data_IF_101825661696
#
_entry.id   IF_101825661696
#
_cell.length_a   1.000
_cell.length_b   1.000
_cell.length_c   1.000
_cell.angle_alpha   90.00
_cell.angle_beta   90.00
_cell.angle_gamma   90.00
#
_symmetry.space_group_name_H-M   'P 1'
#
loop_
_entity.id
_entity.type
_entity.pdbx_description
1 polymer ?
#
# COMPACT_ATOMS: atom_id res chain seq x y z
N UNK A 1 73.78 -18.83 -51.58
CA UNK A 1 72.70 -18.00 -52.14
C UNK A 1 71.66 -17.96 -50.87
N UNK A 2 71.60 -16.52 -49.89
CA UNK A 2 70.86 -16.69 -48.68
C UNK A 2 69.54 -15.69 -49.25
N UNK A 3 68.44 -16.31 -48.58
CA UNK A 3 66.91 -15.82 -48.73
C UNK A 3 66.62 -15.03 -47.40
N UNK A 4 66.57 -13.78 -47.54
CA UNK A 4 66.09 -13.02 -46.50
C UNK A 4 64.61 -13.21 -46.48
N UNK A 5 63.84 -13.20 -45.88
CA UNK A 5 62.42 -13.04 -45.32
C UNK A 5 62.37 -11.83 -44.62
N UNK A 6 61.55 -10.94 -45.42
CA UNK A 6 61.23 -9.87 -44.95
C UNK A 6 59.48 -10.44 -43.73
N UNK A 7 59.73 -10.25 -42.32
CA UNK A 7 58.56 -10.01 -41.66
C UNK A 7 57.91 -8.52 -41.62
N UNK A 8 56.41 -8.33 -42.01
CA UNK A 8 55.91 -7.39 -42.08
C UNK A 8 55.09 -7.05 -40.75
N UNK A 9 55.32 -6.48 -40.17
CA UNK A 9 54.10 -6.62 -38.53
C UNK A 9 53.23 -5.83 -39.33
N UNK A 10 51.77 -5.96 -39.38
CA UNK A 10 50.70 -5.60 -39.15
C UNK A 10 50.37 -4.75 -38.05
N UNK A 11 49.91 -3.28 -37.56
CA UNK A 11 49.77 -3.07 -36.50
C UNK A 11 48.29 -2.78 -36.83
N UNK A 12 47.32 -3.52 -35.88
CA UNK A 12 45.71 -3.69 -36.12
C UNK A 12 45.41 -2.18 -35.07
N UNK A 13 45.10 -1.02 -35.37
CA UNK A 13 44.67 0.18 -34.61
C UNK A 13 43.49 -0.68 -34.01
N UNK A 14 42.98 -0.89 -33.25
CA UNK A 14 41.76 -1.08 -32.50
C UNK A 14 41.18 0.56 -32.00
N UNK A 15 40.25 0.74 -33.21
CA UNK A 15 39.47 2.09 -32.74
C UNK A 15 38.06 1.52 -31.53
N UNK A 16 38.53 1.97 -30.55
CA UNK A 16 37.73 2.13 -29.23
C UNK A 16 36.39 3.00 -29.63
N UNK A 17 35.17 2.69 -30.00
CA UNK A 17 34.16 3.14 -30.56
C UNK A 17 33.89 3.92 -29.22
N UNK A 18 33.18 4.54 -29.13
CA UNK A 18 33.04 5.79 -27.70
C UNK A 18 31.44 4.86 -27.26
N UNK A 19 31.76 4.38 -26.24
CA UNK A 19 30.66 3.84 -25.42
C UNK A 19 29.28 4.87 -25.24
N UNK A 20 28.57 5.13 -26.20
CA UNK A 20 27.48 5.72 -25.83
C UNK A 20 26.57 5.36 -24.40
N UNK A 21 26.46 6.17 -23.60
CA UNK A 21 25.94 6.05 -22.46
C UNK A 21 24.85 5.73 -22.44
N UNK A 22 24.21 4.54 -22.00
CA UNK A 22 22.85 4.35 -22.38
C UNK A 22 21.93 5.32 -21.40
N UNK A 23 21.18 5.84 -21.75
CA UNK A 23 20.12 7.02 -21.37
C UNK A 23 19.20 6.56 -19.89
N UNK A 24 19.90 6.76 -19.32
CA UNK A 24 18.95 6.59 -17.81
C UNK A 24 17.78 6.43 -17.64
N UNK A 25 17.36 5.33 -17.15
CA UNK A 25 15.90 4.74 -16.93
C UNK A 25 15.66 5.91 -15.85
N UNK A 26 14.64 6.76 -15.86
CA UNK A 26 14.15 7.38 -14.76
C UNK A 26 13.43 6.25 -14.18
N UNK A 27 12.51 5.52 -14.14
CA UNK A 27 11.79 4.92 -13.32
C UNK A 27 13.07 3.81 -12.74
N UNK A 28 13.85 3.17 -12.55
CA UNK A 28 14.39 2.76 -12.34
C UNK A 28 15.46 3.71 -11.06
N UNK A 29 15.32 4.19 -12.00
CA UNK A 29 16.27 6.13 -10.59
C UNK A 29 15.49 6.05 -9.79
N UNK A 30 14.19 6.40 -10.05
CA UNK A 30 13.46 6.35 -9.25
C UNK A 30 13.40 5.47 -7.83
N UNK A 31 13.12 4.05 -8.54
CA UNK A 31 12.90 2.62 -8.07
C UNK A 31 14.45 2.73 -6.90
N UNK A 32 15.28 2.99 -7.01
CA UNK A 32 16.42 2.67 -6.58
C UNK A 32 16.53 3.72 -5.14
N UNK A 33 15.80 4.78 -5.36
CA UNK A 33 15.72 5.92 -4.29
C UNK A 33 14.96 5.14 -2.79
N UNK A 34 13.99 4.50 -3.27
CA UNK A 34 13.37 3.39 -1.70
C UNK A 34 14.30 2.46 -1.23
N UNK A 35 14.19 2.89 0.33
CA UNK A 35 15.30 2.33 1.45
C UNK A 35 14.39 1.36 2.26
N UNK A 36 14.63 0.19 2.35
CA UNK A 36 14.46 -0.67 3.46
C UNK A 36 14.30 -0.34 5.14
N UNK A 37 15.57 0.14 5.43
CA UNK A 37 15.22 0.78 6.69
C UNK A 37 14.24 2.14 6.50
N UNK A 38 13.80 3.17 5.82
CA UNK A 38 13.71 4.32 5.54
C UNK A 38 12.17 3.61 5.81
N UNK A 39 11.44 2.75 5.40
CA UNK A 39 10.47 2.31 5.03
C UNK A 39 10.11 1.66 6.69
N UNK A 40 10.74 0.92 7.18
CA UNK A 40 10.66 -0.12 8.24
C UNK A 40 10.36 1.19 9.49
N UNK A 41 11.47 2.26 9.51
CA UNK A 41 10.97 2.94 10.34
C UNK A 41 10.06 4.29 10.14
N UNK A 42 9.57 4.22 9.12
CA UNK A 42 8.01 4.64 8.87
C UNK A 42 7.27 4.20 9.73
N UNK A 43 6.95 2.65 9.39
CA UNK A 43 6.25 1.98 10.95
C UNK A 43 6.47 1.77 11.86
N UNK A 44 7.56 1.61 12.24
CA UNK A 44 7.86 1.56 13.46
C UNK A 44 7.49 3.25 13.87
N UNK A 45 7.48 4.48 13.45
CA UNK A 45 6.90 5.52 13.71
C UNK A 45 5.64 5.50 14.23
N UNK A 46 4.68 4.61 13.21
CA UNK A 46 3.39 4.46 13.36
C UNK A 46 3.08 4.02 14.37
N UNK A 47 3.79 3.14 15.22
CA UNK A 47 3.33 1.86 16.15
C UNK A 47 3.36 2.70 17.55
N UNK A 48 4.36 4.00 17.28
CA UNK A 48 4.07 4.48 18.42
C UNK A 48 2.39 4.62 18.91
N UNK A 49 1.79 5.13 18.39
CA UNK A 49 0.58 5.31 18.52
C UNK A 49 -0.27 4.57 18.84
N UNK A 50 0.12 3.06 18.78
CA UNK A 50 -1.29 2.23 19.28
C UNK A 50 -1.31 1.61 17.92
N UNK A 51 -2.70 1.00 18.01
CA UNK A 51 -3.38 0.78 17.17
C UNK A 51 -3.81 1.80 16.34
N UNK A 52 -3.79 3.07 16.58
CA UNK A 52 -4.43 4.26 16.17
C UNK A 52 -5.97 4.31 15.35
N UNK A 53 -6.66 3.58 16.56
CA UNK A 53 -8.13 3.29 16.44
C UNK A 53 -8.88 5.04 15.85
N UNK A 54 -9.80 4.95 14.88
CA UNK A 54 -10.51 6.31 14.92
C UNK A 54 -11.15 7.14 16.17
N UNK A 55 -11.16 8.29 16.12
CA UNK A 55 -12.20 8.60 17.20
C UNK A 55 -11.29 9.29 18.33
N UNK A 56 -10.09 8.66 18.41
CA UNK A 56 -9.22 8.82 19.60
C UNK A 56 -7.93 9.94 19.27
N UNK A 57 -7.51 10.14 20.41
CA UNK A 57 -6.50 11.49 20.70
C UNK A 57 -5.31 11.13 19.92
N UNK A 58 -4.76 9.97 20.24
CA UNK A 58 -3.63 8.93 19.17
C UNK A 58 -4.01 8.99 17.98
N UNK A 59 -5.20 8.28 17.17
CA UNK A 59 -5.60 8.93 16.56
C UNK A 59 -5.13 10.13 15.71
N UNK A 60 -5.69 11.29 16.41
CA UNK A 60 -5.84 12.69 15.73
C UNK A 60 -3.66 13.04 15.39
N UNK A 61 -3.14 12.43 16.57
CA UNK A 61 -2.01 12.76 16.88
C UNK A 61 -0.71 12.05 15.84
N UNK A 62 -1.83 10.67 15.39
CA UNK A 62 -1.16 9.95 14.34
C UNK A 62 -0.91 10.87 12.89
N UNK A 63 -2.11 11.49 12.51
CA UNK A 63 -2.71 12.37 11.51
C UNK A 63 -1.52 13.75 11.39
N UNK A 64 -1.54 14.15 12.27
CA UNK A 64 -0.58 15.65 12.73
C UNK A 64 1.08 14.93 12.91
N UNK A 65 1.21 13.73 12.72
CA UNK A 65 2.43 13.25 12.96
C UNK A 65 2.68 12.50 11.32
N UNK A 66 1.72 12.20 10.60
CA UNK A 66 1.94 12.08 9.21
C UNK A 66 1.75 13.25 8.66
N UNK A 67 1.03 14.20 8.47
CA UNK A 67 1.53 15.77 7.83
C UNK A 67 2.46 16.24 7.92
N UNK A 68 3.03 16.20 9.40
CA UNK A 68 4.19 16.59 9.49
C UNK A 68 5.61 16.36 8.56
N UNK A 69 5.67 14.92 8.58
CA UNK A 69 6.42 14.11 7.35
C UNK A 69 6.15 14.43 6.27
N UNK A 70 4.78 14.37 5.80
CA UNK A 70 4.94 15.07 4.37
C UNK A 70 5.08 16.45 4.39
N UNK A 71 4.93 17.41 5.03
CA UNK A 71 5.76 18.45 5.12
C UNK A 71 7.05 18.45 4.67
N UNK A 72 7.91 17.51 5.71
CA UNK A 72 9.21 17.45 5.80
C UNK A 72 9.94 16.54 4.64
N UNK A 73 9.32 15.93 3.24
CA UNK A 73 9.34 15.64 2.75
C UNK A 73 9.35 16.37 1.12
N UNK A 74 8.68 17.65 1.41
CA UNK A 74 8.65 19.04 0.54
C UNK A 74 7.34 18.74 -0.16
N UNK A 75 6.35 18.21 0.55
CA UNK A 75 5.18 17.83 0.50
C UNK A 75 4.02 19.54 0.45
N UNK A 76 4.56 20.69 0.35
CA UNK A 76 3.78 22.17 0.85
C UNK A 76 2.68 22.03 0.59
N UNK A 77 2.00 21.22 -0.26
CA UNK A 77 0.23 21.48 -0.07
C UNK A 77 -0.57 20.15 0.37
N UNK A 78 -0.23 20.18 1.80
CA UNK A 78 -0.83 19.08 2.30
C UNK A 78 -2.36 20.09 2.31
N UNK A 79 -3.29 19.02 2.59
CA UNK A 79 -4.72 19.34 3.03
C UNK A 79 -5.13 18.03 3.90
N UNK A 80 -6.40 18.42 4.33
CA UNK A 80 -7.11 17.55 5.62
C UNK A 80 -8.66 17.69 4.84
N UNK A 81 -9.42 16.17 4.75
CA UNK A 81 -10.81 16.31 4.78
C UNK A 81 -11.77 16.05 6.03
N UNK A 82 -12.31 16.69 6.60
CA UNK A 82 -13.06 16.64 7.72
C UNK A 82 -14.28 16.03 6.99
N UNK A 83 -15.01 15.24 7.81
CA UNK A 83 -16.23 14.60 8.16
C UNK A 83 -16.94 14.17 9.15
N UNK A 84 -17.93 14.04 9.65
CA UNK A 84 -18.61 13.50 10.73
C UNK A 84 -18.99 11.98 10.75
N UNK A 85 -18.70 11.51 12.06
CA UNK A 85 -18.60 10.09 11.78
C UNK A 85 -19.51 9.92 13.60
N UNK A 86 -20.54 9.08 13.47
CA UNK A 86 -21.21 8.46 14.41
C UNK A 86 -20.72 7.93 15.85
N UNK A 87 -21.42 6.98 16.24
CA UNK A 87 -21.22 5.91 17.02
C UNK A 87 -20.47 4.59 16.13
N UNK A 88 -18.84 4.03 16.92
CA UNK A 88 -18.83 2.94 15.86
C UNK A 88 -19.89 1.87 16.59
N UNK A 89 -20.26 0.99 15.08
CA UNK A 89 -21.03 0.09 15.36
C UNK A 89 -20.52 -1.35 16.04
N UNK A 90 -21.23 -2.34 17.18
CA UNK A 90 -20.33 -3.03 17.71
C UNK A 90 -20.17 -3.99 16.93
N UNK A 91 -18.66 -4.21 16.93
CA UNK A 91 -17.81 -5.04 15.87
C UNK A 91 -18.78 -6.53 16.41
N UNK A 92 -18.91 -7.32 15.50
CA UNK A 92 -19.43 -8.66 15.98
C UNK A 92 -18.01 -9.16 16.90
N UNK A 93 -18.43 -9.39 17.85
CA UNK A 93 -17.65 -10.25 18.73
C UNK A 93 -17.81 -11.49 18.19
N UNK A 94 -16.62 -12.19 17.58
CA UNK A 94 -16.57 -13.92 17.55
C UNK A 94 -16.10 -14.13 18.97
N UNK A 95 -17.01 -15.14 19.62
CA UNK A 95 -16.20 -15.47 21.08
C UNK A 95 -14.92 -16.28 21.00
N UNK A 96 -14.42 -15.88 22.07
CA UNK A 96 -13.14 -16.68 22.00
C UNK A 96 -12.44 -17.45 20.63
N UNK A 97 -11.10 -16.40 21.12
CA UNK A 97 -9.86 -17.08 19.84
C UNK A 97 -9.75 -18.93 20.21
N UNK A 98 -10.60 -19.36 19.58
CA UNK A 98 -10.20 -21.08 19.26
C UNK A 98 -9.95 -20.87 17.53
N UNK A 99 -8.34 -20.77 17.41
CA UNK A 99 -7.90 -20.80 16.50
C UNK A 99 -8.97 -21.98 15.91
N UNK A 100 -10.23 -22.64 14.90
CA UNK A 100 -10.92 -23.20 14.45
C UNK A 100 -9.93 -23.96 13.28
N UNK A 101 -9.44 -25.09 13.21
CA UNK A 101 -9.23 -25.86 12.33
C UNK A 101 -10.05 -26.18 11.39
N UNK A 102 -9.98 -25.74 9.69
CA UNK A 102 -11.17 -26.08 8.87
C UNK A 102 -11.78 -27.07 8.65
N UNK A 103 -12.72 -27.37 9.63
CA UNK A 103 -13.42 -28.49 9.22
C UNK A 103 -14.93 -28.19 8.95
N UNK A 104 -15.30 -29.42 7.94
CA UNK A 104 -16.73 -29.41 7.50
C UNK A 104 -17.89 -28.21 7.44
N UNK A 105 -17.66 -27.46 8.54
CA UNK A 105 -18.87 -26.61 8.70
C UNK A 105 -18.53 -25.13 8.25
N UNK A 106 -18.88 -24.52 7.18
CA UNK A 106 -18.42 -23.79 6.42
C UNK A 106 -19.83 -22.87 6.50
N UNK A 107 -19.68 -21.71 7.40
CA UNK A 107 -20.71 -20.38 6.78
C UNK A 107 -20.66 -19.68 5.81
N UNK A 108 -20.93 -19.58 4.63
CA UNK A 108 -21.05 -18.99 3.40
C UNK A 108 -20.51 -17.43 3.74
N UNK A 109 -19.63 -17.12 3.68
CA UNK A 109 -19.44 -15.75 3.53
C UNK A 109 -19.44 -15.37 2.24
N UNK A 110 -20.55 -14.51 2.21
CA UNK A 110 -21.21 -13.80 0.91
C UNK A 110 -20.77 -13.65 -0.32
N UNK A 111 -20.69 -13.67 -1.52
CA UNK A 111 -20.36 -13.39 -2.86
C UNK A 111 -18.81 -13.49 -2.78
N UNK A 112 -18.35 -14.76 -3.31
CA UNK A 112 -17.20 -14.36 -4.41
C UNK A 112 -16.18 -14.70 -3.37
N UNK A 113 -16.15 -14.89 -1.96
CA UNK A 113 -14.93 -15.38 -1.97
C UNK A 113 -14.09 -16.81 -2.33
N UNK A 114 -12.77 -17.31 -2.48
CA UNK A 114 -12.30 -18.15 -2.85
C UNK A 114 -12.46 -19.52 -1.94
N UNK A 115 -12.72 -20.37 -1.76
CA UNK A 115 -13.18 -21.61 -0.61
C UNK A 115 -11.57 -21.52 -0.24
N UNK A 116 -11.16 -21.71 0.74
CA UNK A 116 -9.90 -21.56 1.41
C UNK A 116 -10.09 -22.64 2.05
N UNK A 117 -9.87 -23.88 1.48
CA UNK A 117 -9.36 -25.15 2.12
C UNK A 117 -8.13 -25.54 2.94
N UNK A 118 -8.35 -25.28 4.26
CA UNK A 118 -7.19 -25.74 4.97
C UNK A 118 -6.66 -24.97 5.88
N UNK A 119 -7.05 -23.66 5.79
CA UNK A 119 -6.31 -22.50 6.11
C UNK A 119 -6.87 -21.92 7.60
N UNK A 120 -6.34 -21.62 8.73
CA UNK A 120 -6.66 -20.89 9.87
C UNK A 120 -7.62 -19.55 9.29
N UNK A 121 -8.70 -19.47 10.04
CA UNK A 121 -9.90 -18.32 9.47
C UNK A 121 -9.41 -17.09 10.89
N UNK A 122 -9.63 -15.61 9.97
CA UNK A 122 -9.47 -14.75 10.77
C UNK A 122 -9.88 -15.55 11.69
N UNK A 123 -9.26 -14.71 13.40
CA UNK A 123 -10.93 -14.88 14.04
C UNK A 123 -11.41 -13.66 14.54
N UNK A 124 -11.73 -12.67 13.70
CA UNK A 124 -12.32 -11.41 13.69
C UNK A 124 -11.33 -10.34 14.54
N UNK A 125 -12.27 -8.96 15.08
CA UNK A 125 -11.22 -8.15 15.91
C UNK A 125 -11.40 -8.89 16.94
N UNK A 126 -10.36 -8.64 17.99
CA UNK A 126 -10.34 -8.87 18.96
C UNK A 126 -10.37 -7.52 19.68
N UNK A 127 -11.22 -7.81 20.90
CA UNK A 127 -11.82 -6.99 21.63
C UNK A 127 -11.33 -7.02 23.40
N UNK A 128 -10.57 -7.68 23.60
CA UNK A 128 -10.49 -8.54 25.08
C UNK A 128 -9.06 -7.51 25.52
N UNK A 129 -9.24 -6.65 26.24
CA UNK A 129 -7.87 -5.55 26.23
C UNK A 129 -7.20 -6.65 27.07
N UNK A 130 -7.30 -7.51 28.27
CA UNK A 130 -5.96 -8.31 28.40
C UNK A 130 -5.90 -9.59 27.60
N UNK A 131 -6.01 -9.67 26.28
CA UNK A 131 -5.46 -10.44 25.62
C UNK A 131 -4.01 -10.03 24.90
N UNK A 132 -4.27 -8.39 24.92
CA UNK A 132 -2.47 -7.70 24.88
C UNK A 132 -1.53 -7.55 26.36
N UNK A 133 -0.24 -8.76 26.23
CA UNK A 133 0.27 -8.74 27.33
C UNK A 133 1.22 -7.41 27.19
N UNK A 134 1.00 -6.75 26.80
CA UNK A 134 2.24 -5.42 26.86
C UNK A 134 1.03 -4.49 27.56
N UNK A 135 2.05 -4.05 28.70
CA UNK A 135 1.05 -2.83 29.53
C UNK A 135 0.99 -1.85 28.79
N UNK A 136 2.23 -1.13 27.82
CA UNK A 136 2.23 0.13 27.21
C UNK A 136 1.16 -0.22 25.88
N UNK A 137 1.49 -0.80 25.76
CA UNK A 137 0.47 -0.77 24.23
C UNK A 137 -0.91 -1.26 24.42
N UNK A 138 -1.44 -1.96 25.67
CA UNK A 138 -2.98 -1.73 26.34
C UNK A 138 -3.51 -0.39 26.91
N UNK A 139 -2.27 0.47 27.50
CA UNK A 139 -2.58 1.37 27.79
C UNK A 139 -3.35 2.72 27.08
N UNK A 140 -1.88 2.38 26.00
CA UNK A 140 -2.51 3.18 24.68
C UNK A 140 -3.84 3.10 24.07
N UNK A 141 -4.09 1.90 23.84
CA UNK A 141 -5.10 1.31 22.83
C UNK A 141 -6.46 1.34 23.74
N UNK A 142 -6.59 1.40 25.32
CA UNK A 142 -7.92 1.25 25.82
C UNK A 142 -8.19 3.06 25.95
N UNK A 143 -7.92 4.11 25.27
CA UNK A 143 -8.70 5.20 24.94
C UNK A 143 -9.86 5.06 23.96
N UNK A 144 -11.32 4.76 24.50
CA UNK A 144 -12.17 4.83 23.98
C UNK A 144 -12.42 6.03 22.38
N UNK A 145 -13.13 5.38 21.55
CA UNK A 145 -13.28 5.87 20.68
C UNK A 145 -14.37 7.11 20.50
N UNK A 146 -14.67 8.32 20.19
CA UNK A 146 -15.92 9.38 20.99
C UNK A 146 -16.45 9.78 18.94
N UNK A 147 -17.74 9.87 19.31
CA UNK A 147 -18.34 10.41 18.44
C UNK A 147 -17.69 11.70 17.79
N UNK A 148 -17.84 12.26 16.39
CA UNK A 148 -17.55 13.71 16.31
C UNK A 148 -16.98 13.65 14.83
N UNK A 149 -15.95 14.60 14.99
CA UNK A 149 -15.06 14.93 13.75
C UNK A 149 -13.98 13.86 13.14
N UNK A 150 -13.97 13.66 12.20
CA UNK A 150 -12.69 12.66 11.49
C UNK A 150 -12.52 13.81 10.97
N UNK A 151 -10.58 13.65 10.50
CA UNK A 151 -9.75 14.12 9.16
C UNK A 151 -9.02 13.11 8.69
N UNK A 152 -8.57 12.87 7.65
CA UNK A 152 -7.39 12.47 6.51
C UNK A 152 -7.18 13.45 5.94
N UNK A 153 -5.49 12.99 5.73
CA UNK A 153 -4.62 13.49 5.15
C UNK A 153 -4.01 13.21 3.75
N UNK A 154 -3.47 14.11 2.95
CA UNK A 154 -2.84 14.12 1.98
C UNK A 154 -2.01 15.04 1.40
N UNK A 155 -1.18 14.72 0.48
CA UNK A 155 -0.29 15.97 -0.41
C UNK A 155 -0.73 15.65 -2.03
N UNK A 156 -0.30 16.29 -2.48
CA UNK A 156 -0.21 16.28 -4.40
C UNK A 156 0.68 16.70 -4.74
N UNK A 157 1.59 16.00 -5.82
CA UNK A 157 2.60 16.76 -6.41
C UNK A 157 1.92 16.57 -7.84
N UNK A 158 1.83 17.87 -8.25
CA UNK A 158 1.25 18.59 -9.47
C UNK A 158 1.65 17.97 -10.56
N UNK A 159 1.14 17.93 -11.67
CA UNK A 159 1.60 17.73 -13.13
C UNK A 159 2.07 18.78 -13.74
N UNK A 160 3.18 18.73 -14.96
CA UNK A 160 3.32 20.01 -15.37
C UNK A 160 2.80 20.01 -16.40
N UNK A 161 2.24 19.28 -17.21
CA UNK A 161 2.17 18.94 -18.86
C UNK A 161 0.08 19.23 -18.58
N UNK A 162 -0.30 18.10 -17.54
CA UNK A 162 -1.84 17.76 -17.37
C UNK A 162 -2.04 18.13 -15.59
N UNK A 163 -1.74 19.17 -15.18
CA UNK A 163 -1.95 19.10 -13.76
C UNK A 163 -3.56 18.91 -13.62
N UNK A 164 -4.57 18.79 -14.23
CA UNK A 164 -6.07 18.36 -14.06
C UNK A 164 -6.20 17.54 -14.34
N UNK A 165 -5.56 16.57 -14.10
CA UNK A 165 -5.95 14.37 -14.42
C UNK A 165 -5.06 14.19 -13.20
N UNK A 166 -5.45 12.90 -12.76
CA UNK A 166 -4.70 12.57 -11.40
C UNK A 166 -4.56 10.54 -11.34
N UNK A 167 -3.45 10.41 -11.02
CA UNK A 167 -3.50 9.15 -9.93
C UNK A 167 -3.36 9.15 -8.52
N UNK A 168 -4.36 8.48 -7.90
CA UNK A 168 -4.81 8.54 -6.25
C UNK A 168 -3.93 7.40 -5.86
N UNK A 169 -2.65 7.56 -4.62
CA UNK A 169 -1.59 6.05 -4.46
C UNK A 169 -2.45 6.42 -2.69
N UNK A 170 -3.00 5.50 -2.21
CA UNK A 170 -3.40 5.13 -0.94
C UNK A 170 -3.16 4.10 -0.70
N UNK A 171 -3.16 4.81 1.34
CA UNK A 171 -3.75 3.54 2.33
C UNK A 171 -4.54 4.15 3.50
N UNK A 172 -4.95 3.35 4.12
CA UNK A 172 -5.88 3.66 5.18
C UNK A 172 -4.42 3.71 6.50
N UNK A 173 -4.72 4.42 7.58
CA UNK A 173 -3.54 4.41 8.55
C UNK A 173 -4.39 4.05 9.95
N UNK A 174 -5.38 4.46 10.35
CA UNK A 174 -6.23 3.80 11.71
C UNK A 174 -6.13 2.29 11.70
N UNK A 175 -6.50 1.64 12.57
CA UNK A 175 -6.18 0.40 12.37
C UNK A 175 -6.72 -0.07 14.09
N UNK A 176 -7.19 -1.68 14.74
CA UNK A 176 -8.21 -2.28 15.83
C UNK A 176 -7.40 -3.10 16.51
N UNK A 177 -7.76 -4.03 17.27
CA UNK A 177 -7.97 -5.28 17.75
C UNK A 177 -6.48 -5.54 18.20
N UNK A 178 -6.16 -4.35 19.32
CA UNK A 178 -4.82 -4.06 20.79
C UNK A 178 -3.92 -4.68 20.66
N UNK A 179 -3.84 -4.15 18.86
CA UNK A 179 -1.84 -4.60 18.80
C UNK A 179 -1.35 -2.98 18.00
N UNK A 180 -0.45 -3.18 17.63
CA UNK A 180 -0.06 -1.82 16.95
C UNK A 180 -0.21 -1.47 15.45
N UNK A 181 -1.34 -2.08 15.44
CA UNK A 181 -1.73 -1.89 14.04
C UNK A 181 -0.29 -2.36 12.82
N UNK A 182 0.69 -2.98 12.54
CA UNK A 182 1.95 -2.64 11.95
C UNK A 182 1.71 -3.59 10.84
N UNK A 183 1.06 -4.30 10.52
CA UNK A 183 0.54 -5.02 9.11
C UNK A 183 -0.60 -4.32 8.70
N UNK A 184 -1.82 -4.32 9.57
CA UNK A 184 -3.21 -3.47 9.33
C UNK A 184 -3.21 -2.40 9.47
N UNK A 185 -2.91 -1.17 9.11
CA UNK A 185 -1.92 -0.98 7.74
C UNK A 185 -0.79 -0.10 7.97
N UNK A 186 0.09 -0.57 8.57
CA UNK A 186 1.27 -0.15 8.81
C UNK A 186 2.32 0.42 7.33
N UNK A 187 2.06 -1.17 6.61
CA UNK A 187 3.17 -1.43 5.42
C UNK A 187 2.64 -0.38 4.52
N UNK A 188 1.16 -0.50 4.13
CA UNK A 188 0.23 0.91 3.43
C UNK A 188 0.66 2.17 3.70
N UNK A 189 0.42 2.55 4.64
CA UNK A 189 0.80 3.84 4.84
C UNK A 189 2.11 3.97 4.31
N UNK A 190 3.37 3.60 5.01
CA UNK A 190 4.61 3.76 5.05
C UNK A 190 4.81 3.92 3.55
N UNK A 191 4.38 2.94 2.70
CA UNK A 191 4.61 2.72 1.20
C UNK A 191 4.38 4.40 0.49
N UNK A 192 3.15 4.65 0.84
CA UNK A 192 2.61 6.17 0.37
C UNK A 192 3.36 7.39 0.86
N UNK A 193 3.42 6.97 2.02
CA UNK A 193 5.14 8.01 2.24
C UNK A 193 5.92 8.28 2.09
N UNK A 194 6.32 6.84 1.97
CA UNK A 194 8.13 6.76 0.96
C UNK A 194 7.66 7.42 -0.71
N UNK A 195 6.66 6.87 -1.34
CA UNK A 195 6.47 7.69 -2.80
C UNK A 195 6.06 8.96 -2.53
N UNK A 196 5.72 9.78 -1.61
CA UNK A 196 5.21 11.21 -1.47
C UNK A 196 6.64 11.41 -1.30
N UNK A 197 7.69 10.88 -0.59
CA UNK A 197 9.00 11.69 0.02
C UNK A 197 9.97 11.31 -1.75
N UNK A 198 9.67 10.43 -2.38
CA UNK A 198 10.60 10.58 -3.46
C UNK A 198 10.17 11.27 -4.67
N UNK A 199 8.77 11.54 -4.91
CA UNK A 199 8.00 12.50 -6.44
C UNK A 199 7.94 13.77 -5.72
N UNK A 200 8.01 14.23 -4.15
CA UNK A 200 8.34 15.58 -3.67
C UNK A 200 9.87 16.07 -3.63
N UNK A 201 11.09 14.94 -4.32
CA UNK A 201 12.28 15.49 -4.60
C UNK A 201 12.31 16.35 -5.79
N UNK A 202 12.94 17.49 -5.80
CA UNK A 202 12.99 18.89 -6.51
C UNK A 202 13.54 18.32 -7.76
N UNK A 203 14.38 17.42 -8.24
CA UNK A 203 14.53 16.79 -9.38
C UNK A 203 13.27 15.99 -10.28
N UNK A 204 12.68 15.70 -9.66
CA UNK A 204 11.69 15.06 -10.17
C UNK A 204 10.61 15.54 -10.86
N UNK A 205 9.65 15.37 -11.80
CA UNK A 205 8.94 16.29 -12.91
C UNK A 205 7.92 15.37 -13.16
N UNK A 206 6.30 14.99 -12.92
CA UNK A 206 5.62 14.03 -13.97
C UNK A 206 4.78 15.13 -15.17
N UNK A 207 4.26 14.74 -15.58
CA UNK A 207 3.57 15.21 -16.38
C UNK A 207 2.02 15.55 -15.78
N UNK A 208 1.53 14.36 -15.07
CA UNK A 208 0.27 14.37 -14.60
C UNK A 208 0.21 14.06 -12.94
N UNK A 209 -0.58 14.95 -12.57
CA UNK A 209 -0.59 14.88 -10.94
C UNK A 209 -1.07 13.69 -9.85
N UNK A 210 -0.26 13.27 -9.09
CA UNK A 210 -0.66 12.23 -7.87
C UNK A 210 -1.23 12.74 -6.67
N UNK A 211 -2.11 12.05 -6.07
CA UNK A 211 -2.34 12.19 -4.80
C UNK A 211 -2.17 11.38 -3.75
N UNK A 212 -1.75 11.41 -2.52
CA UNK A 212 -0.93 10.72 -2.05
C UNK A 212 -1.88 11.11 -0.76
N UNK A 213 -2.80 9.73 -0.21
CA UNK A 213 -4.07 10.15 0.61
C UNK A 213 -3.81 9.10 1.21
N UNK A 214 -3.68 9.18 2.94
CA UNK A 214 -3.61 8.15 3.95
C UNK A 214 -5.40 8.29 4.82
N UNK A 215 -5.84 7.22 4.26
CA UNK A 215 -7.83 7.17 4.83
C UNK A 215 -7.51 6.79 6.53
N UNK A 216 -8.53 7.55 6.87
CA UNK A 216 -9.06 7.60 8.39
C UNK A 216 -10.72 6.84 8.06
N UNK A 217 -10.29 6.09 9.48
CA UNK A 217 -11.89 5.39 9.59
C UNK A 217 -11.82 4.31 8.42
N UNK A 218 -11.12 3.42 7.95
CA UNK A 218 -11.36 1.85 7.32
C UNK A 218 -11.87 0.94 7.88
N UNK A 219 -11.35 0.57 9.33
CA UNK A 219 -12.06 -0.27 9.98
C UNK A 219 -13.40 -0.84 11.01
N UNK A 220 -14.08 0.71 10.26
CA UNK A 220 -15.49 1.11 11.00
C UNK A 220 -15.78 0.87 9.79
N UNK A 221 -15.53 0.73 8.50
CA UNK A 221 -16.43 0.48 7.17
C UNK A 221 -16.20 1.40 5.89
N UNK A 222 -15.02 2.25 5.60
CA UNK A 222 -14.61 2.90 4.69
C UNK A 222 -15.25 4.19 4.32
N UNK A 223 -15.05 4.63 5.92
CA UNK A 223 -15.93 6.16 6.04
C UNK A 223 -14.64 6.78 5.48
N UNK A 224 -13.69 7.28 5.39
CA UNK A 224 -13.06 8.25 5.23
C UNK A 224 -12.83 8.38 3.88
N UNK A 225 -12.58 7.10 2.96
CA UNK A 225 -12.64 6.87 1.50
C UNK A 225 -14.15 6.97 0.55
N UNK A 226 -15.17 6.86 1.57
CA UNK A 226 -16.64 7.46 1.12
C UNK A 226 -16.72 8.69 1.34
N UNK A 227 -16.30 9.34 2.43
CA UNK A 227 -16.23 10.88 2.47
C UNK A 227 -15.75 11.49 1.76
N UNK A 228 -14.25 11.21 0.92
CA UNK A 228 -13.76 11.86 0.01
C UNK A 228 -14.28 11.64 -1.12
N UNK A 229 -15.63 10.49 -1.77
CA UNK A 229 -16.02 10.23 -3.08
C UNK A 229 -17.15 11.55 -2.77
N UNK A 230 -18.01 11.74 -2.08
CA UNK A 230 -19.01 11.83 -1.76
C UNK A 230 -18.92 13.73 -1.86
N UNK A 231 -17.54 13.76 -1.40
CA UNK A 231 -17.22 15.85 -1.10
C UNK A 231 -16.41 15.73 -2.67
N UNK A 232 -15.98 14.76 -2.99
CA UNK A 232 -14.98 15.50 -4.13
C UNK A 232 -15.20 15.18 -5.65
N UNK A 233 -15.95 13.65 -6.08
CA UNK A 233 -16.58 13.12 -6.94
C UNK A 233 -16.70 14.48 -8.00
N UNK A 234 -17.79 15.43 -7.38
CA UNK A 234 -18.65 16.57 -8.44
C UNK A 234 -17.61 17.43 -8.75
N UNK A 235 -16.07 17.91 -8.14
CA UNK A 235 -15.60 18.50 -8.29
C UNK A 235 -14.28 18.46 -9.43
N UNK A 236 -14.55 17.10 -9.61
CA UNK A 236 -13.24 16.31 -10.98
C UNK A 236 -13.05 17.38 -12.17
N UNK A 237 -11.99 17.73 -12.42
CA UNK A 237 -11.54 18.26 -13.73
C UNK A 237 -12.09 20.00 -13.71
N UNK A 238 -12.31 20.54 -12.68
CA UNK A 238 -12.91 21.64 -12.53
C UNK A 238 -11.94 23.07 -12.25
N UNK A 239 -11.54 23.48 -12.98
CA UNK A 239 -10.55 24.62 -12.22
C UNK A 239 -11.24 25.81 -11.23
N UNK A 240 -10.34 26.13 -10.26
CA UNK A 240 -11.18 26.95 -9.49
C UNK A 240 -10.16 28.36 -8.90
N UNK A 241 -9.78 29.64 -9.49
CA UNK A 241 -11.24 30.25 -10.13
C UNK A 241 -10.81 29.97 -11.78
N UNK A 242 -12.44 29.80 -12.34
CA UNK A 242 -11.77 29.26 -14.04
C UNK A 242 -10.99 30.34 -14.49
N UNK A 243 -10.19 29.14 -15.35
CA UNK A 243 -9.07 30.01 -16.15
C UNK A 243 -7.57 29.72 -15.63
N UNK A 244 -7.57 29.12 -14.10
CA UNK A 244 -6.40 29.44 -13.59
C UNK A 244 -5.45 28.38 -13.37
N UNK A 245 -5.58 27.61 -14.26
CA UNK A 245 -4.56 26.08 -14.01
C UNK A 245 -5.45 25.75 -13.03
N UNK A 246 -5.52 25.56 -12.05
CA UNK A 246 -5.51 25.34 -11.03
C UNK A 246 -6.86 23.94 -10.15
N UNK A 247 -6.72 22.88 -10.17
CA UNK A 247 -7.79 22.22 -10.02
C UNK A 247 -7.79 21.58 -8.47
N UNK A 248 -8.52 22.33 -7.85
CA UNK A 248 -8.92 21.70 -6.51
C UNK A 248 -8.79 19.99 -6.39
N UNK A 249 -9.42 19.09 -7.52
CA UNK A 249 -9.86 17.96 -7.57
C UNK A 249 -9.43 17.66 -9.07
N UNK A 250 -8.30 17.25 -8.98
CA UNK A 250 -8.12 17.36 -10.61
C UNK A 250 -8.84 15.77 -10.76
N UNK A 251 -9.32 15.43 -12.41
CA UNK A 251 -10.10 14.20 -12.64
C UNK A 251 -9.20 12.76 -12.24
N UNK A 252 -9.72 12.14 -11.96
CA UNK A 252 -8.92 10.57 -11.49
C UNK A 252 -8.89 9.51 -12.64
N UNK A 253 -8.03 9.60 -12.73
CA UNK A 253 -7.31 8.63 -14.09
C UNK A 253 -7.39 6.67 -13.00
N UNK A 254 -7.15 6.68 -12.19
CA UNK A 254 -6.89 5.35 -11.43
C UNK A 254 -6.73 6.12 -9.83
N UNK A 255 -7.36 4.40 -9.18
CA UNK A 255 -7.50 4.88 -7.65
C UNK A 255 -6.59 3.05 -7.46
N UNK A 256 -5.03 3.85 -6.96
CA UNK A 256 -4.25 2.62 -6.00
C UNK A 256 -4.22 2.56 -4.54
N UNK A 257 -4.62 1.66 -3.95
CA UNK A 257 -4.87 1.12 -2.80
C UNK A 257 -4.01 0.24 -2.58
N UNK A 258 -3.53 0.21 -0.59
CA UNK A 258 -2.30 -0.62 -0.39
C UNK A 258 -2.92 -1.03 1.12
N UNK A 259 -2.85 -2.19 0.79
CA UNK A 259 -3.58 -3.17 2.08
C UNK A 259 -2.37 -4.20 3.00
N UNK A 260 -2.21 -4.26 4.01
CA UNK A 260 -1.44 -5.51 4.71
C UNK A 260 -0.32 -6.25 3.78
N UNK A 261 0.77 -6.25 3.90
CA UNK A 261 1.59 -6.43 3.36
C UNK A 261 2.87 -6.63 3.87
N UNK A 262 2.92 -7.39 5.01
CA UNK A 262 3.78 -7.87 5.71
C UNK A 262 4.13 -9.56 6.04
N UNK A 263 2.95 -9.97 5.39
CA UNK A 263 3.05 -11.65 6.30
C UNK A 263 3.29 -12.44 5.10
N UNK A 264 4.57 -12.50 5.50
CA UNK A 264 6.05 -13.52 4.58
C UNK A 264 6.13 -14.81 5.40
N UNK A 265 6.24 -14.38 6.74
CA UNK A 265 6.46 -15.77 7.57
C UNK A 265 5.42 -16.72 7.20
N UNK A 266 6.13 -17.98 6.90
CA UNK A 266 5.32 -19.48 7.28
C UNK A 266 3.92 -19.76 7.41
N UNK A 267 4.12 -21.48 7.06
CA UNK A 267 2.87 -21.94 7.58
C UNK A 267 2.91 -22.06 8.69
N UNK A 268 1.25 -22.16 9.24
CA UNK A 268 0.64 -22.70 10.57
C UNK A 268 1.50 -23.81 11.10
N UNK A 269 2.03 -23.82 11.96
CA UNK A 269 2.70 -25.17 12.50
C UNK A 269 1.22 -25.91 13.62
N UNK A 270 0.92 -27.32 13.91
CA UNK A 270 0.35 -28.29 14.66
C UNK A 270 0.43 -27.13 16.10
N UNK A 271 1.41 -26.79 16.65
CA UNK A 271 1.32 -26.10 18.15
C UNK A 271 0.62 -24.66 17.98
N UNK A 272 0.48 -23.96 16.89
CA UNK A 272 -0.12 -22.58 16.45
C UNK A 272 1.22 -21.98 16.12
N UNK A 273 2.43 -21.89 16.16
CA UNK A 273 3.42 -21.58 15.79
C UNK A 273 3.62 -20.79 14.45
N UNK A 274 3.68 -20.22 14.02
CA UNK A 274 4.46 -20.39 12.24
C UNK A 274 6.09 -20.46 12.34
N UNK A 275 5.98 -21.05 10.96
CA UNK A 275 7.42 -21.12 10.24
C UNK A 275 8.39 -20.37 10.24
N UNK A 276 9.44 -20.19 10.07
CA UNK A 276 10.63 -19.16 9.71
C UNK A 276 10.83 -19.05 8.35
N UNK A 277 10.07 -20.07 7.62
CA UNK A 277 10.73 -19.75 6.17
C UNK A 277 9.45 -19.29 4.75
N UNK A 278 9.75 -18.68 4.26
CA UNK A 278 8.99 -18.16 3.21
C UNK A 278 7.67 -18.73 3.01
N UNK A 279 6.45 -18.33 2.64
CA UNK A 279 5.59 -18.55 1.86
C UNK A 279 5.66 -19.27 0.97
N UNK A 280 5.87 -19.66 0.32
CA UNK A 280 5.71 -20.46 -1.02
C UNK A 280 4.86 -19.74 -1.96
N UNK A 281 3.72 -19.01 -1.69
CA UNK A 281 2.81 -18.00 -2.74
C UNK A 281 3.32 -16.80 -2.18
N UNK A 282 4.36 -16.37 -1.31
CA UNK A 282 4.76 -14.92 -1.05
C UNK A 282 4.83 -14.34 -2.25
N UNK A 283 3.50 -13.13 -2.66
CA UNK A 283 3.65 -12.30 -3.36
C UNK A 283 3.03 -11.08 -3.19
N UNK A 284 2.88 -9.76 -4.30
CA UNK A 284 1.90 -9.29 -4.14
C UNK A 284 1.09 -9.16 -4.88
N UNK A 285 -0.29 -9.29 -4.21
CA UNK A 285 -1.24 -9.67 -5.21
C UNK A 285 -2.06 -8.16 -5.46
N UNK A 286 -2.15 -7.98 -6.71
CA UNK A 286 -3.07 -7.00 -7.62
C UNK A 286 -4.35 -7.13 -7.63
N UNK A 287 -5.46 -6.95 -7.29
CA UNK A 287 -7.00 -7.10 -7.03
C UNK A 287 -7.53 -5.79 -8.09
N UNK A 288 -8.53 -6.39 -8.68
CA UNK A 288 -9.26 -5.47 -9.58
C UNK A 288 -10.59 -6.65 -9.28
N UNK A 289 -11.77 -5.35 -9.26
CA UNK A 289 -13.44 -6.08 -8.96
C UNK A 289 -13.46 -6.35 -10.37
N UNK A 290 -14.00 -7.39 -10.91
CA UNK A 290 -14.57 -8.00 -11.78
C UNK A 290 -16.22 -7.55 -12.13
N UNK A 291 -16.62 -7.26 -11.49
CA UNK A 291 -18.30 -6.83 -11.44
C UNK A 291 -18.43 -5.39 -11.48
N UNK A 292 -17.09 -4.57 -11.34
CA UNK A 292 -17.05 -2.61 -11.37
C UNK A 292 -17.64 -2.23 -12.69
N UNK A 293 -18.09 -1.35 -12.97
CA UNK A 293 -18.26 -0.39 -14.39
C UNK A 293 -16.77 -0.02 -14.91
N UNK A 294 -16.21 -0.39 -14.17
CA UNK A 294 -14.82 0.08 -14.80
C UNK A 294 -13.60 -1.51 -14.52
N UNK A 295 -14.32 -2.31 -14.54
CA UNK A 295 -13.23 -3.92 -14.83
C UNK A 295 -12.14 -4.17 -15.90
N UNK A 296 -12.70 -3.69 -16.98
CA UNK A 296 -11.96 -3.77 -18.10
C UNK A 296 -10.56 -2.45 -17.65
N UNK A 297 -10.99 -1.22 -17.47
CA UNK A 297 -9.76 -0.44 -17.20
C UNK A 297 -8.98 -0.66 -15.72
N UNK A 298 -9.51 -1.47 -14.73
CA UNK A 298 -9.05 -1.99 -13.39
C UNK A 298 -7.91 -3.00 -14.02
N UNK A 299 -8.64 -4.26 -14.51
CA UNK A 299 -7.90 -5.14 -15.24
C UNK A 299 -6.26 -4.59 -16.10
N UNK A 300 -6.38 -3.34 -16.85
CA UNK A 300 -5.64 -3.24 -18.13
C UNK A 300 -4.81 -2.68 -16.52
N UNK A 301 -5.03 -1.56 -15.63
CA UNK A 301 -4.46 -0.82 -14.39
C UNK A 301 -3.26 -1.98 -14.01
N UNK A 302 -3.74 -3.13 -13.38
CA UNK A 302 -3.40 -4.15 -12.75
C UNK A 302 -2.14 -4.87 -13.55
N UNK A 303 -2.70 -5.27 -15.00
CA UNK A 303 -1.52 -5.36 -16.03
C UNK A 303 -0.07 -4.56 -15.94
N UNK A 304 -0.88 -2.94 -15.97
CA UNK A 304 0.81 -2.32 -15.85
C UNK A 304 1.56 -2.51 -14.32
N UNK A 305 0.72 -2.74 -13.35
CA UNK A 305 1.50 -3.23 -12.21
C UNK A 305 2.38 -4.38 -11.86
N UNK A 306 1.79 -5.63 -12.79
CA UNK A 306 2.72 -6.71 -12.88
C UNK A 306 3.54 -6.48 -13.42
N UNK A 307 3.55 -5.95 -14.78
CA UNK A 307 4.75 -5.25 -15.62
C UNK A 307 5.51 -4.62 -14.65
N UNK A 308 5.20 -3.51 -14.31
CA UNK A 308 6.31 -3.10 -13.76
C UNK A 308 7.01 -3.70 -12.38
N UNK A 309 6.07 -4.32 -11.84
CA UNK A 309 6.87 -5.91 -10.96
C UNK A 309 8.00 -6.37 -11.66
N UNK A 310 7.39 -7.17 -12.25
CA UNK A 310 8.91 -7.88 -13.15
C UNK A 310 10.00 -7.07 -13.51
N UNK A 311 9.70 -5.99 -14.09
CA UNK A 311 10.71 -5.11 -14.51
C UNK A 311 11.35 -4.31 -13.38
N UNK A 312 10.95 -3.68 -12.08
CA UNK A 312 11.93 -2.61 -11.12
C UNK A 312 11.50 -3.88 -10.28
N UNK A 313 10.55 -4.15 -9.38
CA UNK A 313 11.09 -4.92 -8.22
C UNK A 313 11.87 -6.39 -8.11
N UNK A 314 12.97 -6.45 -6.85
CA UNK A 314 13.77 -7.38 -6.55
C UNK A 314 13.30 -8.97 -6.24
N UNK A 315 12.58 -8.57 -5.17
CA UNK A 315 12.16 -9.86 -4.30
C UNK A 315 11.16 -10.80 -4.32
N UNK A 316 10.02 -10.07 -4.53
CA UNK A 316 8.62 -10.92 -5.03
C UNK A 316 7.97 -10.37 -6.06
N UNK A 317 7.34 -12.10 -6.93
CA UNK A 317 6.45 -11.74 -8.26
C UNK A 317 5.17 -11.49 -7.81
N UNK A 318 4.23 -10.44 -9.07
CA UNK A 318 3.23 -10.20 -8.34
C UNK A 318 2.16 -11.16 -9.39
N UNK A 319 1.28 -10.95 -8.84
CA UNK A 319 -0.25 -11.88 -8.97
C UNK A 319 -1.36 -10.87 -9.35
N UNK A 320 -2.59 -11.42 -10.55
CA UNK A 320 -3.24 -10.12 -10.91
C UNK A 320 -4.74 -10.90 -10.26
N UNK A 321 -5.49 -10.65 -9.69
CA UNK A 321 -6.80 -11.70 -9.39
C UNK A 321 -7.76 -11.13 -9.58
N UNK A 322 -8.94 -10.94 -10.31
CA UNK A 322 -10.13 -10.46 -10.66
C UNK A 322 -10.98 -10.90 -9.16
N UNK A 323 -10.95 -10.52 -8.32
CA UNK A 323 -11.72 -10.25 -7.27
C UNK A 323 -11.02 -9.26 -6.24
N UNK A 324 -11.25 -8.09 -5.56
CA UNK A 324 -10.85 -7.27 -4.95
C UNK A 324 -11.49 -7.64 -3.67
N UNK A 325 -10.63 -7.85 -2.81
CA UNK A 325 -11.11 -7.57 -0.93
C UNK A 325 -11.30 -6.34 -0.63
N UNK A 326 -12.64 -6.35 0.48
CA UNK A 326 -13.21 -5.42 1.20
C UNK A 326 -11.55 -4.13 1.51
N UNK A 327 -11.94 -2.79 0.96
CA UNK A 327 -10.79 -1.71 1.58
C UNK A 327 -11.31 -0.87 0.65
N UNK A 328 -10.37 0.41 0.89
CA UNK A 328 -10.66 1.69 0.26
C UNK A 328 -11.05 1.98 -0.90
N UNK A 329 -10.50 1.12 -1.72
CA UNK A 329 -10.26 1.13 -3.44
C UNK A 329 -11.96 0.34 -3.48
N UNK A 330 -13.06 0.53 -2.46
CA UNK A 330 -14.39 0.07 -2.92
C UNK A 330 -15.37 1.14 -3.47
N UNK A 331 -15.10 2.34 -2.87
CA UNK A 331 -15.95 3.32 -3.01
C UNK A 331 -15.77 4.13 -4.24
N UNK A 332 -14.47 3.59 -4.96
CA UNK A 332 -13.89 4.30 -6.33
C UNK A 332 -14.45 3.20 -7.24
N UNK A 333 -14.36 2.30 -7.10
CA UNK A 333 -14.51 0.65 -8.50
C UNK A 333 -15.82 0.97 -9.38
N UNK A 334 -16.50 1.18 -8.82
CA UNK A 334 -17.92 2.43 -10.48
C UNK A 334 -17.65 3.61 -11.13
N UNK A 335 -16.63 4.35 -10.31
CA UNK A 335 -16.19 5.64 -10.42
C UNK A 335 -15.33 6.14 -12.05
N UNK A 336 -14.19 5.39 -11.66
CA UNK A 336 -12.87 4.83 -11.74
C UNK A 336 -12.45 3.44 -11.80
N UNK A 337 -11.18 3.71 -13.19
CA UNK A 337 -10.30 2.24 -12.31
C UNK A 337 -9.50 2.02 -10.87
N UNK A 338 -10.21 1.33 -10.50
CA UNK A 338 -9.70 0.69 -9.26
C UNK A 338 -8.88 -0.32 -8.76
N UNK A 339 -7.47 -0.48 -8.14
CA UNK A 339 -7.00 -1.47 -8.02
C UNK A 339 -6.71 -1.52 -6.34
N UNK A 340 -6.36 -2.79 -6.38
CA UNK A 340 -5.86 -2.77 -4.49
C UNK A 340 -4.13 -3.79 -4.29
N UNK A 341 -3.66 -3.39 -4.24
CA UNK A 341 -1.85 -4.13 -3.62
C UNK A 341 -2.30 -4.70 -2.09
N UNK A 342 -2.06 -5.86 -2.15
CA UNK A 342 -1.87 -6.71 -0.63
C UNK A 342 -0.85 -7.75 -1.08
N UNK A 343 -0.91 -8.44 0.36
CA UNK A 343 0.02 -9.98 0.74
C UNK A 343 -0.73 -10.62 0.03
N UNK A 344 -0.64 -11.84 -0.48
CA UNK A 344 -1.20 -13.30 -1.23
C UNK A 344 -2.02 -13.88 0.35
N UNK A 345 -3.55 -13.28 0.39
CA UNK A 345 -3.84 -14.31 1.66
C UNK A 345 -4.56 -15.62 1.06
N UNK A 346 -4.52 -16.10 -0.41
CA UNK A 346 -4.90 -17.03 -0.99
C UNK A 346 -4.68 -17.96 -1.22
N UNK A 347 -3.67 -18.70 -0.67
CA UNK A 347 -3.18 -19.95 -0.32
C UNK A 347 -3.56 -20.95 -0.29
N UNK A 348 -4.50 -20.97 -1.52
CA UNK A 348 -5.57 -22.12 -0.88
C UNK A 348 -4.84 -23.85 -1.53
N UNK A 349 -3.51 -23.58 -2.57
CA UNK A 349 -3.02 -24.99 -2.75
C UNK A 349 -2.31 -25.19 -1.26
N UNK A 350 -1.70 -24.55 -0.72
CA UNK A 350 -0.98 -25.29 0.70
C UNK A 350 -1.69 -24.74 2.33
N UNK A 351 -2.47 -24.60 2.23
CA UNK A 351 -3.17 -24.14 3.24
C UNK A 351 -2.83 -23.09 4.37
N UNK A 352 -2.07 -21.99 2.88
CA UNK A 352 -1.67 -20.47 4.26
C UNK A 352 -2.91 -19.62 3.82
N UNK A 353 -3.18 -18.92 4.35
CA UNK A 353 -4.60 -17.80 4.56
C UNK A 353 -4.22 -16.74 4.83
N UNK A 354 -5.30 -16.18 5.96
CA UNK A 354 -4.70 -14.91 6.32
C UNK A 354 -3.62 -14.67 7.01
N UNK A 355 -3.10 -13.02 7.53
CA UNK A 355 -2.34 -13.27 8.67
C UNK A 355 -3.00 -13.48 9.86
N UNK A 356 -2.42 -14.35 10.31
CA UNK A 356 -3.05 -14.66 12.24
C UNK A 356 -3.04 -13.41 12.82
N UNK A 357 -2.31 -12.87 12.69
CA UNK A 357 -2.08 -11.25 13.45
C UNK A 357 -2.92 -10.09 13.33
N UNK A 358 -3.70 -10.03 12.08
CA UNK A 358 -4.74 -9.45 11.52
C UNK A 358 -6.06 -9.24 12.59
N UNK A 359 -6.22 -8.17 12.93
CA UNK A 359 -6.60 -7.57 13.93
C UNK A 359 -6.92 -8.42 15.40
N UNK A 360 -5.50 -8.55 15.96
CA UNK A 360 -5.04 -9.33 17.04
C UNK A 360 -3.89 -8.51 17.71
N UNK A 361 -3.90 -8.75 18.78
CA UNK A 361 -2.37 -7.89 20.37
C UNK A 361 -1.24 -8.62 19.67
N UNK A 362 -1.17 -9.28 18.70
CA UNK A 362 0.21 -9.57 17.91
C UNK A 362 0.40 -9.01 16.52
N UNK A 363 -0.43 -8.16 16.34
CA UNK A 363 -0.35 -7.67 15.17
C UNK A 363 0.72 -6.39 15.86
N UNK A 364 1.84 -6.52 16.01
CA UNK A 364 3.22 -5.60 16.72
C UNK A 364 4.10 -5.65 15.59
N UNK A 365 5.05 -4.64 15.44
CA UNK A 365 5.97 -4.43 14.63
C UNK A 365 6.86 -5.20 14.89
N UNK A 366 7.40 -5.86 16.42
CA UNK A 366 8.42 -7.08 16.69
C UNK A 366 8.02 -8.57 16.06
N UNK A 367 6.46 -8.78 15.36
CA UNK A 367 5.77 -9.60 15.38
C UNK A 367 6.71 -10.19 13.78
N UNK A 368 7.22 -8.80 12.91
CA UNK A 368 7.72 -8.99 11.56
C UNK A 368 9.05 -9.13 11.66
N UNK A 369 9.67 -9.81 10.59
CA UNK A 369 10.79 -10.03 10.20
C UNK A 369 11.46 -9.23 8.57
N UNK A 370 12.81 -8.88 8.51
CA UNK A 370 13.02 -8.68 7.15
C UNK A 370 12.18 -8.98 6.06
N UNK A 371 12.20 -10.47 5.83
CA UNK A 371 11.51 -10.87 4.67
C UNK A 371 9.96 -10.35 4.57
N UNK A 372 9.44 -9.99 5.32
CA UNK A 372 7.97 -9.78 5.96
C UNK A 372 8.19 -7.87 5.13
N UNK A 373 9.07 -7.48 6.00
CA UNK A 373 9.66 -5.83 4.95
C UNK A 373 9.65 -5.48 3.75
N UNK A 374 10.55 -6.74 3.52
CA UNK A 374 11.07 -6.93 2.16
C UNK A 374 9.97 -6.85 1.00
N UNK A 375 8.92 -7.91 1.33
CA UNK A 375 7.40 -7.69 0.96
C UNK A 375 6.76 -6.64 0.46
N UNK A 376 6.35 -6.13 1.98
CA UNK A 376 5.98 -4.19 1.44
C UNK A 376 7.04 -3.38 0.74
N UNK A 377 7.83 -3.54 0.96
CA UNK A 377 8.98 -3.01 -0.05
C UNK A 377 9.19 -2.97 -1.11
N UNK A 378 8.50 -4.55 -1.31
CA UNK A 378 8.39 -4.78 -3.07
C UNK A 378 7.36 -4.14 -3.86
N UNK A 379 6.40 -4.04 -2.67
CA UNK A 379 4.89 -3.76 -3.15
C UNK A 379 5.41 -1.90 -3.45
N UNK A 380 5.84 -0.91 -2.74
CA UNK A 380 6.27 0.09 -2.84
C UNK A 380 7.08 -0.07 -4.47
N UNK A 381 8.30 -0.60 -4.36
CA UNK A 381 8.94 -0.92 -5.77
C UNK A 381 8.19 -0.71 -7.22
N UNK A 382 7.20 -2.08 -7.09
CA UNK A 382 5.90 -2.24 -7.91
C UNK A 382 5.28 -0.75 -8.61
N UNK A 383 4.26 -0.15 -7.28
CA UNK A 383 3.57 0.88 -7.58
C UNK A 383 4.38 2.21 -7.76
N UNK A 384 6.03 2.21 -7.04
CA UNK A 384 6.02 3.49 -7.53
C UNK A 384 6.86 3.20 -9.35
N UNK A 385 7.25 1.96 -9.87
CA UNK A 385 7.42 1.89 -10.95
C UNK A 385 6.23 2.51 -11.93
N UNK A 386 5.44 1.29 -11.62
CA UNK A 386 3.98 1.81 -12.50
C UNK A 386 3.30 3.71 -12.72
N UNK A 387 3.14 3.69 -10.95
CA UNK A 387 2.64 5.42 -11.39
C UNK A 387 3.94 6.30 -11.75
N UNK A 388 5.59 6.27 -11.92
CA UNK A 388 6.17 6.78 -12.93
C UNK A 388 6.10 6.62 -14.08
N UNK A 389 5.54 5.43 -14.78
CA UNK A 389 5.64 5.59 -15.65
C UNK A 389 4.03 6.40 -16.16
N UNK A 390 2.92 5.76 -15.73
CA UNK A 390 1.81 6.24 -15.42
C UNK A 390 1.42 7.98 -15.90
N UNK A 391 2.53 8.42 -14.72
CA UNK A 391 2.43 9.89 -14.98
C UNK A 391 3.47 10.71 -15.88
N UNK A 392 4.16 10.06 -16.48
CA UNK A 392 5.26 10.20 -17.13
C UNK A 392 6.56 11.39 -16.67
N UNK A 393 6.98 10.34 -15.51
CA UNK A 393 7.71 11.31 -14.12
C UNK A 393 9.00 10.99 -15.37
N UNK A 394 9.69 12.10 -15.09
CA UNK A 394 11.27 12.14 -15.59
C UNK A 394 12.13 12.96 -14.46
N UNK A 395 13.32 12.92 -14.61
CA UNK A 395 14.53 13.37 -13.70
C UNK A 395 15.51 14.28 -14.72
N UNK A 396 15.14 15.95 -13.91
CA UNK A 396 15.89 16.69 -13.91
C UNK A 396 17.34 16.80 -13.82
#
# INVERSE_FOLDING_TARGET
>A
MSRAACFCLGVFAICALPAFAQPVDPVRALVQRLDLEKYKATIKGLTAFGDRRQGTARNRAAIDWIEAQLKSYGCANTERLKYQFGEEPPHRVLASSTVRQAGTDQPDFGVGGARQRGTLRPAGVNNDPEAQPNARIRALDAEPAKPGEREEVWCTKIGAAHPGEMYIVSAHMDGIGWGEAANDNGPGTALVMELARIFAGGDVQTDRSIRFILWNNEETGLNGAKAYVEQREKLQGKESPPGSGRYPEPKWLGMIQHDMMLFDHGMPRSDGSLSAEQRPEADVNIEFQSSSKFADSAQHLAWVFQQANEKYATDYPASVSAHMTNTDSRPFQDLVAAISLRENERGTQIGAGWDPNWHQPTDRYATYNDKDFRLGLNAAQTTLAAVAQLVGATLK
#
